data_IF_865187022350
#
_entry.id   IF_865187022350
#
_cell.length_a   1.000
_cell.length_b   1.000
_cell.length_c   1.000
_cell.angle_alpha   90.00
_cell.angle_beta   90.00
_cell.angle_gamma   90.00
#
_symmetry.space_group_name_H-M   'P 1'
#
loop_
_entity.id
_entity.type
_entity.pdbx_description
1 polymer ?
#
# COMPACT_ATOMS: atom_id res chain seq x y z
N UNK A 1 -3.79 -6.36 24.21
CA UNK A 1 -3.41 -4.94 23.60
C UNK A 1 -3.40 -4.80 22.15
N UNK A 2 -4.35 -4.49 21.54
CA UNK A 2 -3.66 -4.26 19.57
C UNK A 2 -2.71 -3.32 19.71
N UNK A 3 -2.01 -3.33 19.31
CA UNK A 3 -0.88 -2.46 19.09
C UNK A 3 -0.76 -0.82 18.90
N UNK A 4 -0.82 -0.32 19.68
CA UNK A 4 -0.65 1.25 19.56
C UNK A 4 0.07 1.85 18.03
N UNK A 5 -0.89 2.15 17.35
CA UNK A 5 -0.04 2.95 15.87
C UNK A 5 0.92 3.80 16.27
N UNK A 6 2.19 2.91 16.34
CA UNK A 6 3.48 4.36 16.37
C UNK A 6 3.39 4.75 14.87
N UNK A 7 3.05 6.31 15.40
CA UNK A 7 3.00 7.48 14.26
C UNK A 7 4.55 7.60 14.23
N UNK A 8 5.31 6.49 13.30
CA UNK A 8 6.70 6.57 12.62
C UNK A 8 5.85 7.40 11.71
N UNK A 9 6.57 8.15 11.70
CA UNK A 9 6.63 9.09 10.18
C UNK A 9 7.68 8.08 9.01
N UNK A 10 7.06 7.67 8.11
CA UNK A 10 7.62 6.84 7.13
C UNK A 10 8.06 7.98 6.16
N UNK A 11 9.87 8.16 5.84
CA UNK A 11 10.01 8.90 5.20
C UNK A 11 9.98 8.75 3.79
N UNK A 12 9.69 9.83 2.59
CA UNK A 12 10.10 9.03 0.94
C UNK A 12 10.76 8.09 1.21
N UNK A 13 12.19 8.77 1.89
CA UNK A 13 13.42 7.73 1.45
C UNK A 13 13.22 6.61 1.84
N UNK A 14 13.04 6.10 3.12
CA UNK A 14 12.56 4.96 3.93
C UNK A 14 11.47 4.09 2.79
N UNK A 15 10.44 5.11 2.39
CA UNK A 15 9.54 3.91 1.45
C UNK A 15 10.11 3.65 -0.08
N UNK A 16 11.30 4.06 -0.41
CA UNK A 16 12.29 4.01 -1.65
C UNK A 16 12.72 2.64 -1.36
N UNK A 17 13.63 2.77 0.03
CA UNK A 17 14.36 1.48 0.01
C UNK A 17 13.97 0.63 0.70
N UNK A 18 12.78 0.62 1.55
CA UNK A 18 11.58 -0.84 1.51
C UNK A 18 11.72 -1.38 -0.32
N UNK A 19 11.07 -0.94 -0.71
CA UNK A 19 11.08 -1.48 -2.24
C UNK A 19 11.86 -2.05 -3.20
N UNK A 20 13.02 -0.68 -2.90
CA UNK A 20 14.15 -1.68 -3.39
C UNK A 20 14.55 -2.55 -2.68
N UNK A 21 14.57 -2.86 -1.51
CA UNK A 21 14.62 -4.34 -0.66
C UNK A 21 13.76 -5.50 -1.00
N UNK A 22 12.78 -4.83 -1.60
CA UNK A 22 11.63 -6.00 -1.48
C UNK A 22 11.91 -6.67 -2.88
N UNK A 23 12.35 -5.78 -3.95
CA UNK A 23 13.20 -6.34 -5.47
C UNK A 23 14.20 -7.05 -5.09
N UNK A 24 15.01 -6.62 -4.68
CA UNK A 24 16.99 -6.82 -4.55
C UNK A 24 16.75 -8.35 -3.52
N UNK A 25 16.35 -8.06 -2.47
CA UNK A 25 16.54 -8.82 -1.35
C UNK A 25 15.69 -10.19 -1.24
N UNK A 26 14.40 -9.80 -1.68
CA UNK A 26 13.31 -11.37 -1.10
C UNK A 26 12.70 -11.14 -2.36
N UNK A 27 13.13 -10.58 -3.97
CA UNK A 27 12.56 -11.31 -4.82
C UNK A 27 11.51 -11.05 -5.22
N UNK A 28 10.59 -10.46 -4.48
CA UNK A 28 8.85 -10.09 -5.09
C UNK A 28 8.85 -9.31 -6.17
N UNK A 29 7.56 -9.61 -6.27
CA UNK A 29 7.21 -9.22 -7.83
C UNK A 29 6.07 -8.14 -8.20
N UNK A 30 5.42 -8.07 -6.36
CA UNK A 30 4.29 -7.03 -6.39
C UNK A 30 4.34 -6.62 -4.81
N UNK A 31 3.94 -5.48 -4.79
CA UNK A 31 3.41 -4.84 -3.34
C UNK A 31 1.97 -4.28 -3.39
N UNK A 32 1.26 -5.21 -2.65
CA UNK A 32 0.47 -4.42 -2.16
C UNK A 32 -0.06 -3.79 -1.09
N UNK A 33 -0.30 -2.26 -1.41
CA UNK A 33 -0.62 -1.54 -0.24
C UNK A 33 -2.28 -1.42 -0.21
N UNK A 34 -2.98 -1.64 1.09
CA UNK A 34 -4.03 -1.92 1.82
C UNK A 34 -4.28 -0.06 2.70
N UNK A 35 -5.73 0.04 2.32
CA UNK A 35 -5.92 1.45 3.01
C UNK A 35 -7.43 1.09 3.64
N UNK A 36 -7.86 1.54 4.72
CA UNK A 36 -9.34 1.24 5.70
C UNK A 36 -10.09 2.49 4.64
N UNK A 37 -11.40 1.95 3.95
CA UNK A 37 -11.91 2.82 3.50
C UNK A 37 -12.65 3.95 4.45
N UNK A 38 -13.00 4.08 5.23
CA UNK A 38 -13.55 4.91 6.23
C UNK A 38 -12.32 5.33 6.47
N UNK A 39 -10.87 5.52 6.86
CA UNK A 39 -10.08 6.25 6.88
C UNK A 39 -9.53 7.23 5.67
N UNK A 40 -9.92 7.04 4.96
CA UNK A 40 -9.50 7.16 3.82
C UNK A 40 -9.88 9.08 3.40
N UNK A 41 -8.79 9.92 3.07
CA UNK A 41 -9.29 11.39 2.35
C UNK A 41 -9.90 11.34 0.83
N UNK A 42 -11.29 11.52 0.56
CA UNK A 42 -11.35 11.21 -0.98
C UNK A 42 -10.79 12.52 -1.87
N UNK A 43 -10.08 13.80 -1.68
CA UNK A 43 -9.26 14.15 -2.64
C UNK A 43 -7.54 14.52 -2.28
N UNK A 44 -7.26 14.43 -0.99
CA UNK A 44 -5.92 14.96 -1.53
C UNK A 44 -5.19 13.31 0.36
N UNK A 45 -4.83 12.23 -0.46
CA UNK A 45 -4.46 11.49 0.11
C UNK A 45 -3.63 10.30 -0.56
N UNK A 46 -2.70 10.15 0.32
CA UNK A 46 -1.58 8.98 -0.13
C UNK A 46 -1.67 7.86 -0.99
N UNK A 47 -2.93 7.95 -1.44
CA UNK A 47 -3.33 7.00 -2.30
C UNK A 47 -3.11 7.36 -4.13
N UNK A 48 -2.88 9.49 -3.66
CA UNK A 48 -2.61 9.58 -4.74
C UNK A 48 -1.41 10.08 -5.20
N UNK A 49 -0.58 10.10 -3.97
CA UNK A 49 0.70 10.15 -4.15
C UNK A 49 1.76 9.22 -4.68
N UNK A 50 0.83 7.86 -4.01
CA UNK A 50 1.52 6.32 -4.78
C UNK A 50 0.89 6.29 -5.79
N UNK A 51 -0.29 6.25 -6.94
CA UNK A 51 -0.49 6.47 -7.89
C UNK A 51 0.40 7.39 -8.77
N UNK A 52 1.17 8.49 -8.95
CA UNK A 52 2.43 8.89 -9.30
C UNK A 52 3.64 8.10 -9.15
N UNK A 53 3.92 7.28 -8.49
CA UNK A 53 4.75 6.42 -8.54
C UNK A 53 4.79 5.14 -9.36
N UNK A 54 3.65 5.17 -9.55
CA UNK A 54 3.61 3.89 -10.51
C UNK A 54 2.24 2.91 -9.71
N UNK A 55 1.73 3.16 -8.53
CA UNK A 55 1.14 2.21 -7.89
C UNK A 55 -0.69 2.03 -8.61
N UNK A 56 -1.14 0.92 -9.06
CA UNK A 56 -2.24 1.04 -9.91
C UNK A 56 -3.25 0.80 -8.74
N UNK A 57 -4.37 1.07 -8.65
CA UNK A 57 -5.64 0.69 -8.29
C UNK A 57 -5.96 -0.95 -8.63
N UNK A 58 -6.26 -1.87 -7.92
CA UNK A 58 -6.56 -2.76 -8.21
C UNK A 58 -7.58 -3.00 -7.81
N UNK A 59 -8.23 -4.21 -8.60
CA UNK A 59 -9.79 -4.16 -8.55
C UNK A 59 -10.09 -5.52 -7.11
N UNK A 60 -11.42 -4.61 -6.33
CA UNK A 60 -12.30 -6.00 -5.32
C UNK A 60 -12.05 -7.52 -5.65
N UNK A 61 -12.06 -7.74 -6.74
CA UNK A 61 -12.22 -8.84 -7.42
C UNK A 61 -10.74 -10.13 -7.47
N UNK A 62 -9.75 -9.35 -7.66
CA UNK A 62 -8.51 -9.10 -7.50
C UNK A 62 -7.96 -9.46 -6.79
N UNK A 63 -8.60 -9.25 -5.21
CA UNK A 63 -7.92 -9.46 -3.70
C UNK A 63 -7.31 -10.54 -3.32
N UNK A 64 -6.51 -10.93 -2.69
CA UNK A 64 -5.76 -12.05 -2.15
C UNK A 64 -7.46 -12.37 -1.62
N UNK A 65 -7.90 -13.83 -1.15
CA UNK A 65 -8.92 -14.27 -0.29
C UNK A 65 -9.27 -13.77 1.02
N UNK A 66 -7.65 -13.42 1.08
CA UNK A 66 -7.88 -12.96 2.76
C UNK A 66 -8.42 -11.89 3.43
N UNK A 67 -8.20 -11.14 2.22
CA UNK A 67 -8.45 -9.85 2.03
C UNK A 67 -9.48 -9.70 2.17
N UNK A 68 -10.39 -8.39 3.04
CA UNK A 68 -12.10 -7.44 3.21
C UNK A 68 -12.01 -6.90 2.28
N UNK A 69 -12.57 -7.32 1.02
CA UNK A 69 -13.09 -6.13 0.18
C UNK A 69 -13.76 -5.47 0.41
N UNK A 70 -14.67 -5.51 1.39
CA UNK A 70 -15.67 -4.41 1.65
C UNK A 70 -15.00 -3.14 2.59
N UNK A 71 -13.80 -3.76 3.33
CA UNK A 71 -13.66 -2.28 4.51
C UNK A 71 -12.29 -1.64 3.62
N UNK A 72 -11.78 -2.86 2.51
CA UNK A 72 -10.35 -2.29 2.22
C UNK A 72 -10.40 -1.67 0.69
N UNK A 73 -9.53 -0.85 0.35
CA UNK A 73 -9.18 -0.44 -0.91
C UNK A 73 -7.81 -0.57 -1.14
N UNK A 74 -7.03 -1.48 -1.94
CA UNK A 74 -5.85 -1.73 -2.16
C UNK A 74 -5.33 -1.10 -4.04
N UNK A 75 -4.10 -0.92 -3.55
CA UNK A 75 -3.26 -0.68 -4.97
C UNK A 75 -2.45 -1.94 -4.70
N UNK A 76 -1.70 -1.64 -6.09
CA UNK A 76 -0.69 -2.50 -6.91
C UNK A 76 0.45 -1.84 -7.28
N UNK A 77 1.88 -2.42 -7.03
CA UNK A 77 3.18 -1.84 -7.84
C UNK A 77 3.56 -3.11 -8.14
N UNK A 78 3.78 -3.18 -9.24
CA UNK A 78 4.60 -4.51 -10.15
C UNK A 78 6.20 -3.92 -9.88
N UNK A 79 6.86 -4.59 -8.87
CA UNK A 79 8.37 -4.89 -8.74
C UNK A 79 9.25 -4.79 -10.42
#
# INVERSE_FOLDING_TARGET
MPGEPTSQTLSRDDFIELLEQCEDTFNYKRVLVCFDKPHMHPRHGIARALNCIGFNCLPPDSYPSYLNKKTLFCMVYEL
#
